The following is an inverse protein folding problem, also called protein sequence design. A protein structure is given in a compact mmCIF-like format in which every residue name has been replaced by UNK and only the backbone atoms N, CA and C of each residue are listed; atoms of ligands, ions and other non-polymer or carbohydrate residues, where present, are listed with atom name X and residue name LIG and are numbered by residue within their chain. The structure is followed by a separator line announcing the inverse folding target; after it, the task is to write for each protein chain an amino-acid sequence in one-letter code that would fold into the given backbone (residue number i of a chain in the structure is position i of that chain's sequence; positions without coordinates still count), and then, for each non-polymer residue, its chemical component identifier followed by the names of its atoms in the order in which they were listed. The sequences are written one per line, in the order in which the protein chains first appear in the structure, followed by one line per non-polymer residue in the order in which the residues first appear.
data_IF_563054416161
#
_entry.id   IF_563054416161
#
_cell.length_a   1.000
_cell.length_b   1.000
_cell.length_c   1.000
_cell.angle_alpha   90.00
_cell.angle_beta   90.00
_cell.angle_gamma   90.00
#
_symmetry.space_group_name_H-M   'P 1'
#
loop_
_entity.id
_entity.type
_entity.pdbx_description
1 polymer ?
#
# COMPACT_ATOMS: atom_id res chain seq x y z
N UNK A 1 -59.46 4.47 -39.27
CA UNK A 1 -59.40 3.23 -38.14
C UNK A 1 -57.99 3.06 -38.57
N UNK A 2 -57.69 2.44 -39.39
CA UNK A 2 -56.61 1.90 -39.83
C UNK A 2 -55.04 3.48 -39.56
N UNK A 3 -55.40 4.54 -40.16
CA UNK A 3 -54.20 5.44 -39.71
C UNK A 3 -54.01 5.86 -38.32
N UNK A 4 -55.07 5.67 -37.59
CA UNK A 4 -54.98 6.03 -35.98
C UNK A 4 -53.87 4.78 -35.58
N UNK A 5 -54.17 3.50 -36.16
CA UNK A 5 -53.25 2.01 -35.50
C UNK A 5 -52.15 2.46 -35.66
N UNK A 6 -51.81 2.66 -37.49
CA UNK A 6 -50.52 3.23 -37.71
C UNK A 6 -50.04 4.20 -37.01
N UNK A 7 -50.42 5.15 -36.65
CA UNK A 7 -50.09 6.22 -35.99
C UNK A 7 -49.24 5.76 -34.33
N UNK A 8 -49.88 5.08 -34.08
CA UNK A 8 -49.85 4.76 -32.54
C UNK A 8 -48.61 3.24 -32.48
N UNK A 9 -48.60 2.84 -33.47
CA UNK A 9 -47.94 1.47 -33.97
C UNK A 9 -45.99 2.61 -33.98
N UNK A 10 -46.25 3.20 -35.04
CA UNK A 10 -45.55 3.79 -35.22
C UNK A 10 -44.27 4.73 -34.05
N UNK A 11 -45.32 5.39 -33.42
CA UNK A 11 -44.73 5.84 -31.81
C UNK A 11 -44.17 4.70 -31.05
N UNK A 12 -45.12 3.36 -30.88
CA UNK A 12 -44.42 2.27 -29.97
C UNK A 12 -43.45 2.01 -30.27
N UNK A 13 -43.19 2.20 -31.62
CA UNK A 13 -41.80 1.76 -32.73
C UNK A 13 -40.79 2.59 -32.37
N UNK A 14 -40.84 3.71 -32.35
CA UNK A 14 -40.33 4.99 -31.92
C UNK A 14 -39.17 5.13 -30.69
N UNK A 15 -40.48 4.62 -29.30
CA UNK A 15 -40.26 4.48 -27.89
C UNK A 15 -39.50 3.18 -27.60
N UNK A 16 -39.54 2.30 -28.31
CA UNK A 16 -38.44 0.92 -28.39
C UNK A 16 -37.40 0.97 -29.07
N UNK A 17 -37.10 1.99 -30.05
CA UNK A 17 -35.95 2.29 -30.78
C UNK A 17 -35.00 3.39 -30.05
N UNK A 18 -35.97 4.33 -28.92
CA UNK A 18 -35.14 4.98 -28.19
C UNK A 18 -34.45 4.35 -27.09
N UNK A 19 -35.41 3.45 -26.46
CA UNK A 19 -35.00 2.46 -25.55
C UNK A 19 -33.67 1.76 -25.75
N UNK A 20 -33.92 1.33 -26.85
CA UNK A 20 -32.85 0.35 -27.51
C UNK A 20 -31.24 1.12 -27.79
N UNK A 21 -31.40 2.39 -27.76
CA UNK A 21 -30.09 3.31 -28.44
C UNK A 21 -29.78 3.44 -26.69
N UNK A 22 -30.47 4.01 -25.78
CA UNK A 22 -30.13 4.03 -24.81
C UNK A 22 -29.39 3.32 -24.18
N UNK A 23 -30.01 1.91 -24.24
CA UNK A 23 -29.39 0.33 -23.75
C UNK A 23 -28.16 0.25 -24.52
N UNK A 24 -27.79 0.48 -25.92
CA UNK A 24 -26.73 0.60 -26.27
C UNK A 24 -25.55 1.50 -25.91
N UNK A 25 -26.06 2.74 -26.07
CA UNK A 25 -25.30 3.77 -25.30
C UNK A 25 -24.68 3.41 -23.96
N UNK A 26 -25.45 3.06 -23.08
CA UNK A 26 -24.90 2.52 -21.80
C UNK A 26 -24.06 1.02 -21.73
N UNK A 27 -23.52 0.09 -22.97
CA UNK A 27 -23.28 -1.09 -23.27
C UNK A 27 -21.83 -0.77 -23.53
N UNK A 28 -22.14 0.50 -24.82
CA UNK A 28 -20.51 0.92 -24.96
C UNK A 28 -19.87 1.63 -24.39
N UNK A 29 -20.37 2.15 -23.15
CA UNK A 29 -19.80 3.19 -22.26
C UNK A 29 -18.52 1.91 -21.20
N UNK A 30 -19.72 0.62 -20.83
CA UNK A 30 -18.77 -0.28 -20.30
C UNK A 30 -17.98 -0.62 -21.33
N UNK A 31 -18.05 -0.88 -22.81
CA UNK A 31 -17.05 -1.19 -23.20
C UNK A 31 -15.70 -0.38 -23.43
N UNK A 32 -15.82 0.67 -23.18
CA UNK A 32 -14.95 1.36 -23.46
C UNK A 32 -13.86 1.55 -21.90
N UNK A 33 -14.58 1.58 -20.75
CA UNK A 33 -14.07 0.97 -19.46
C UNK A 33 -13.32 0.06 -19.51
N UNK A 34 -13.42 -1.03 -20.34
CA UNK A 34 -13.29 -2.67 -20.20
C UNK A 34 -12.00 -2.45 -20.79
N UNK A 35 -12.32 -1.79 -22.00
CA UNK A 35 -10.46 -1.36 -22.92
C UNK A 35 -9.30 -0.85 -22.09
N UNK A 36 -9.92 0.33 -21.51
CA UNK A 36 -9.09 1.04 -20.76
C UNK A 36 -8.45 0.25 -19.71
N UNK A 37 -9.21 -0.77 -18.66
CA UNK A 37 -8.77 -1.67 -17.99
C UNK A 37 -7.71 -2.20 -18.27
N UNK A 38 -8.06 -3.05 -19.62
CA UNK A 38 -7.01 -4.05 -20.33
C UNK A 38 -5.80 -3.65 -20.45
N UNK A 39 -6.01 -2.15 -21.19
CA UNK A 39 -5.08 -1.79 -21.01
C UNK A 39 -3.79 -1.43 -20.08
N UNK A 40 -4.57 -0.69 -18.87
CA UNK A 40 -3.71 -0.73 -17.80
C UNK A 40 -3.57 -2.07 -17.11
N UNK A 41 -3.91 -3.43 -17.15
CA UNK A 41 -3.72 -4.52 -17.18
C UNK A 41 -2.71 -5.10 -18.05
N UNK A 42 -2.28 -4.52 -19.11
CA UNK A 42 -1.27 -5.22 -19.76
C UNK A 42 -0.20 -4.57 -20.06
N UNK A 43 0.16 -2.86 -19.53
CA UNK A 43 1.01 -2.53 -19.35
C UNK A 43 1.47 -2.99 -17.71
N UNK A 44 0.90 -3.18 -16.85
CA UNK A 44 0.95 -3.84 -15.68
C UNK A 44 1.88 -5.13 -15.62
N UNK A 45 1.71 -6.04 -16.61
CA UNK A 45 1.73 -7.01 -16.61
C UNK A 45 3.15 -7.18 -17.35
N UNK A 46 3.34 -5.99 -18.64
CA UNK A 46 4.27 -6.18 -19.41
C UNK A 46 5.82 -5.64 -18.16
N UNK A 47 5.11 -4.70 -17.24
CA UNK A 47 6.68 -3.79 -16.10
C UNK A 47 7.37 -5.30 -15.23
N UNK A 48 5.68 -5.89 -15.06
CA UNK A 48 6.03 -6.91 -14.17
C UNK A 48 6.86 -8.05 -14.25
N UNK A 49 6.63 -8.46 -16.13
CA UNK A 49 7.68 -9.58 -16.56
C UNK A 49 8.73 -8.70 -16.92
N UNK A 50 8.85 -7.50 -16.92
CA UNK A 50 10.55 -7.26 -17.11
C UNK A 50 11.49 -7.17 -15.91
N UNK A 51 10.79 -6.71 -14.62
CA UNK A 51 11.10 -6.75 -13.48
C UNK A 51 11.34 -8.13 -12.86
N UNK A 52 10.46 -9.22 -13.58
CA UNK A 52 11.03 -11.05 -13.51
C UNK A 52 12.06 -11.14 -13.93
N UNK A 53 12.14 -10.56 -15.11
CA UNK A 53 13.12 -10.66 -16.16
C UNK A 53 14.81 -10.76 -15.29
N UNK A 54 14.71 -9.31 -14.53
CA UNK A 54 15.62 -8.41 -13.74
C UNK A 54 16.41 -9.61 -13.17
N UNK A 55 14.96 -9.71 -12.19
CA UNK A 55 15.09 -10.91 -10.58
C UNK A 55 15.53 -12.11 -10.93
N UNK A 56 15.19 -12.57 -12.17
CA UNK A 56 16.19 -13.81 -11.95
C UNK A 56 17.45 -13.49 -13.04
N UNK A 57 17.54 -12.75 -13.65
CA UNK A 57 19.05 -12.96 -14.07
C UNK A 57 20.21 -12.46 -12.82
N UNK A 58 19.37 -11.15 -11.79
CA UNK A 58 20.44 -11.28 -10.72
C UNK A 58 20.54 -12.46 -9.99
N UNK A 59 19.72 -13.59 -9.79
CA UNK A 59 19.49 -14.62 -9.13
C UNK A 59 20.77 -15.23 -9.58
N UNK A 60 20.59 -15.56 -11.15
CA UNK A 60 21.84 -16.65 -11.29
C UNK A 60 23.46 -15.78 -11.47
N UNK A 61 23.28 -14.59 -11.12
CA UNK A 61 24.88 -14.29 -10.80
C UNK A 61 25.31 -14.56 -9.51
N UNK A 62 24.16 -15.19 -8.07
CA UNK A 62 24.32 -14.87 -6.91
C UNK A 62 24.89 -16.52 -6.75
N UNK A 63 26.57 -17.44 -6.63
CA UNK A 63 26.72 -18.32 -6.47
C UNK A 63 26.28 -18.71 -4.92
N UNK A 64 25.79 -20.28 -5.08
CA UNK A 64 25.43 -21.21 -4.06
C UNK A 64 26.72 -21.04 -2.84
N UNK A 65 26.04 -20.80 -1.74
CA UNK A 65 26.70 -20.45 -0.32
C UNK A 65 26.35 -22.38 0.25
N UNK A 66 27.28 -22.95 -0.11
CA UNK A 66 27.19 -24.58 0.80
C UNK A 66 27.57 -24.15 1.83
N UNK A 67 26.36 -24.03 2.79
CA UNK A 67 26.58 -23.62 4.25
C UNK A 67 26.50 -25.53 4.82
N UNK A 68 27.34 -25.92 5.34
CA UNK A 68 27.45 -27.84 5.40
C UNK A 68 26.69 -27.51 6.66
N UNK A 69 25.10 -27.96 7.34
CA UNK A 69 24.67 -27.75 8.50
C UNK A 69 25.40 -29.20 9.07
N UNK A 70 25.73 -29.32 10.29
CA UNK A 70 25.97 -30.45 11.45
C UNK A 70 24.93 -30.30 11.92
N UNK A 71 23.94 -31.56 12.08
CA UNK A 71 22.89 -32.04 12.46
C UNK A 71 23.32 -32.37 13.98
N UNK A 72 22.75 -31.99 15.10
CA UNK A 72 23.26 -32.30 16.26
C UNK A 72 21.30 -32.42 16.86
N UNK A 73 21.16 -33.47 17.18
CA UNK A 73 19.54 -33.25 17.33
C UNK A 73 19.51 -33.68 19.53
N UNK A 74 18.79 -32.96 19.74
CA UNK A 74 18.48 -32.88 21.26
C UNK A 74 16.75 -32.51 21.15
N UNK A 75 16.09 -33.21 22.53
CA UNK A 75 15.10 -33.13 22.57
C UNK A 75 14.08 -32.16 22.36
N UNK A 76 12.33 -32.64 21.98
CA UNK A 76 11.72 -31.23 22.03
C UNK A 76 10.85 -31.57 23.59
N UNK A 77 10.96 -30.49 24.14
CA UNK A 77 9.62 -29.98 25.22
C UNK A 77 8.64 -29.03 24.06
N UNK A 78 7.25 -29.38 24.29
CA UNK A 78 5.81 -28.23 23.76
C UNK A 78 5.71 -27.53 22.86
N UNK A 79 4.63 -27.08 22.19
CA UNK A 79 4.77 -26.39 20.52
C UNK A 79 3.77 -25.22 21.16
N UNK A 80 4.98 -24.56 22.25
CA UNK A 80 4.91 -22.61 22.22
C UNK A 80 5.41 -22.01 20.63
N UNK A 81 4.89 -21.30 19.91
CA UNK A 81 5.10 -20.96 19.24
C UNK A 81 5.98 -19.88 19.46
N UNK A 82 7.33 -20.14 19.65
CA UNK A 82 8.20 -19.14 20.15
C UNK A 82 9.24 -18.58 18.77
N UNK A 83 7.31 -17.08 18.01
CA UNK A 83 8.42 -16.52 17.08
C UNK A 83 9.39 -15.67 17.55
N UNK A 84 10.63 -15.30 16.90
CA UNK A 84 11.46 -14.46 16.78
C UNK A 84 11.03 -12.94 17.20
N UNK A 85 11.65 -12.22 18.26
CA UNK A 85 11.59 -10.59 18.19
C UNK A 85 10.95 -9.88 17.06
N UNK A 86 11.70 -10.52 15.89
CA UNK A 86 11.37 -9.95 14.27
C UNK A 86 10.59 -10.35 13.90
N UNK A 87 9.79 -11.30 13.62
CA UNK A 87 9.01 -12.06 13.41
C UNK A 87 7.69 -11.16 13.91
N UNK A 88 7.57 -11.25 15.54
CA UNK A 88 6.08 -10.45 16.31
C UNK A 88 6.77 -8.81 15.24
N UNK A 89 8.13 -8.34 15.83
CA UNK A 89 7.43 -7.37 14.77
C UNK A 89 7.30 -6.97 13.42
N UNK A 90 7.99 -7.63 12.50
CA UNK A 90 7.37 -7.61 11.06
C UNK A 90 5.68 -8.16 11.26
N UNK A 91 5.00 -8.96 11.95
CA UNK A 91 3.88 -8.98 12.00
C UNK A 91 3.10 -8.18 12.96
N UNK A 92 3.86 -7.44 13.49
CA UNK A 92 3.09 -6.02 14.40
C UNK A 92 2.96 -5.22 12.96
N UNK A 93 3.81 -4.97 12.07
CA UNK A 93 3.65 -4.25 11.50
C UNK A 93 2.96 -3.94 9.59
N UNK A 94 2.97 -5.59 9.61
CA UNK A 94 1.68 -6.07 8.61
C UNK A 94 0.24 -5.99 8.99
N UNK A 95 -0.11 -6.45 10.49
CA UNK A 95 -1.26 -6.31 10.99
C UNK A 95 -1.58 -4.86 11.27
N UNK A 96 -0.85 -3.70 11.45
CA UNK A 96 -1.24 -2.78 11.78
C UNK A 96 -1.59 -2.16 10.30
N UNK A 97 -1.00 -2.22 9.03
CA UNK A 97 -1.22 -1.79 7.63
C UNK A 97 -2.97 -2.25 7.64
N UNK A 98 -2.56 -3.67 7.86
CA UNK A 98 -4.24 -4.43 7.66
C UNK A 98 -5.26 -3.75 8.43
N UNK A 99 -5.25 -3.01 9.98
CA UNK A 99 -5.99 -2.80 10.56
C UNK A 99 -6.33 -1.26 9.84
N UNK A 100 -5.60 -0.14 9.47
CA UNK A 100 -5.42 0.96 8.97
C UNK A 100 -6.11 0.66 7.62
N UNK A 101 -6.17 -0.39 6.71
CA UNK A 101 -7.10 -0.48 5.79
C UNK A 101 -8.66 -0.78 5.93
N UNK A 102 -8.63 -1.13 7.27
CA UNK A 102 -10.21 -1.85 7.92
C UNK A 102 -11.05 -0.04 8.34
N UNK A 103 -9.86 0.81 9.28
CA UNK A 103 -10.30 1.62 9.86
C UNK A 103 -10.39 2.90 9.00
N UNK A 104 -9.44 3.00 7.75
CA UNK A 104 -9.31 3.95 7.21
C UNK A 104 -10.78 4.19 5.66
N UNK A 105 -10.91 2.63 5.68
CA UNK A 105 -11.75 2.40 4.62
C UNK A 105 -11.29 2.92 3.35
N UNK A 106 -10.36 2.84 2.47
CA UNK A 106 -9.37 3.39 1.33
C UNK A 106 -11.02 3.55 0.55
N UNK A 107 -11.95 2.61 0.03
CA UNK A 107 -12.63 2.06 -0.52
C UNK A 107 -14.42 3.31 -0.86
N UNK A 108 -14.41 3.55 0.87
CA UNK A 108 -15.43 4.46 0.48
C UNK A 108 -14.97 5.61 0.37
N UNK A 109 -13.68 6.16 1.27
CA UNK A 109 -13.32 7.59 1.19
C UNK A 109 -13.12 7.79 -0.78
N UNK A 110 -12.61 6.83 -1.60
CA UNK A 110 -12.66 7.02 -3.46
C UNK A 110 -13.78 6.94 -3.65
N UNK A 111 -14.67 6.06 -3.26
CA UNK A 111 -16.21 6.38 -3.55
C UNK A 111 -16.69 7.94 -3.52
N UNK A 112 -16.81 8.14 -2.39
CA UNK A 112 -17.12 9.98 -2.00
C UNK A 112 -15.93 10.75 -3.07
N UNK A 113 -15.39 10.76 -2.98
CA UNK A 113 -14.49 11.54 -3.67
C UNK A 113 -15.08 11.84 -5.17
N UNK A 114 -15.19 10.48 -5.46
CA UNK A 114 -15.54 10.11 -7.07
C UNK A 114 -16.68 10.35 -7.49
N UNK A 115 -17.51 10.12 -6.60
CA UNK A 115 -19.20 10.76 -7.07
C UNK A 115 -19.33 12.20 -6.68
N UNK A 116 -18.37 13.05 -6.04
CA UNK A 116 -18.03 14.39 -6.01
C UNK A 116 -17.71 14.79 -6.92
N UNK A 117 -16.70 14.49 -7.79
CA UNK A 117 -16.64 14.76 -9.06
C UNK A 117 -17.23 14.51 -10.15
N UNK A 118 -18.04 13.56 -10.11
CA UNK A 118 -18.76 12.90 -11.38
C UNK A 118 -20.63 13.62 -10.58
N UNK A 119 -20.40 14.22 -9.58
CA UNK A 119 -22.17 15.27 -9.60
C UNK A 119 -21.62 17.09 -9.77
N UNK A 120 -20.54 17.06 -10.34
CA UNK A 120 -20.19 18.35 -10.34
C UNK A 120 -19.76 18.26 -11.95
N UNK A 121 -18.96 16.93 -12.71
CA UNK A 121 -18.82 16.84 -13.84
C UNK A 121 -20.12 16.74 -14.63
N UNK A 122 -20.33 18.01 -15.93
CA UNK A 122 -21.64 17.83 -16.84
C UNK A 122 -20.81 17.12 -18.21
N UNK A 123 -19.78 16.59 -18.39
CA UNK A 123 -18.80 15.80 -19.48
C UNK A 123 -19.05 14.53 -19.14
N UNK A 124 -19.60 13.56 -20.05
CA UNK A 124 -19.87 12.17 -20.15
C UNK A 124 -18.27 11.76 -19.82
N UNK A 125 -17.24 11.95 -20.66
CA UNK A 125 -15.75 11.97 -20.13
C UNK A 125 -15.28 11.65 -18.93
N UNK A 126 -15.56 12.74 -17.90
CA UNK A 126 -15.18 13.02 -16.89
C UNK A 126 -16.24 11.92 -15.66
N UNK A 127 -17.54 11.48 -16.18
CA UNK A 127 -18.04 10.65 -15.41
C UNK A 127 -17.72 9.38 -15.47
N UNK A 128 -16.99 9.01 -16.82
CA UNK A 128 -16.59 7.92 -17.00
C UNK A 128 -15.13 7.63 -16.37
N UNK A 129 -14.05 8.87 -16.64
CA UNK A 129 -12.87 8.92 -15.90
C UNK A 129 -13.19 8.49 -13.86
N UNK A 130 -13.83 8.94 -13.28
CA UNK A 130 -14.72 8.39 -12.43
C UNK A 130 -14.60 7.14 -11.90
N UNK A 131 -15.68 6.94 -12.80
CA UNK A 131 -16.02 5.46 -12.74
C UNK A 131 -14.82 4.03 -12.82
N UNK A 132 -13.69 4.76 -13.94
CA UNK A 132 -12.63 3.62 -14.34
C UNK A 132 -11.91 4.14 -12.76
N UNK A 133 -11.53 4.83 -12.36
CA UNK A 133 -10.81 5.10 -11.17
C UNK A 133 -11.13 4.51 -9.77
N UNK A 134 -12.65 4.47 -9.59
CA UNK A 134 -12.58 3.49 -8.49
C UNK A 134 -12.70 2.17 -8.16
N UNK A 135 -13.14 1.54 -9.92
CA UNK A 135 -12.63 0.02 -10.51
C UNK A 135 -11.41 0.18 -10.33
N UNK A 136 -10.37 0.69 -10.66
CA UNK A 136 -9.31 0.34 -10.72
C UNK A 136 -7.92 0.46 -9.12
N UNK A 137 -8.67 1.54 -8.38
CA UNK A 137 -8.32 1.74 -7.05
C UNK A 137 -8.85 0.65 -6.49
N UNK A 138 -9.49 -0.18 -6.47
CA UNK A 138 -10.16 -1.54 -6.00
C UNK A 138 -9.35 -2.51 -6.56
N UNK A 139 -9.27 -2.85 -7.85
CA UNK A 139 -8.21 -3.72 -8.11
C UNK A 139 -6.98 -3.68 -7.60
N UNK A 140 -6.08 -2.24 -7.14
CA UNK A 140 -4.48 -2.38 -6.73
C UNK A 140 -4.74 -2.56 -5.34
N UNK A 141 -5.89 -1.88 -4.38
CA UNK A 141 -6.44 -2.15 -3.34
C UNK A 141 -6.39 -3.29 -2.85
N UNK A 142 -7.10 -4.65 -3.36
CA UNK A 142 -7.00 -6.02 -2.67
C UNK A 142 -6.10 -6.47 -3.86
N UNK A 143 -4.91 -5.87 -4.65
CA UNK A 143 -3.43 -6.71 -4.54
C UNK A 143 -2.68 -6.25 -3.61
N UNK A 144 -2.47 -5.28 -2.99
CA UNK A 144 -2.13 -4.52 -1.89
C UNK A 144 -1.97 -5.55 -0.88
N UNK A 145 -3.86 -5.51 -0.34
CA UNK A 145 -4.30 -6.09 0.82
C UNK A 145 -4.11 -7.91 0.42
N UNK A 146 -4.20 -8.56 -0.54
CA UNK A 146 -3.99 -9.80 -0.71
C UNK A 146 -2.05 -10.31 -0.31
N UNK A 147 -1.59 -8.59 -1.02
CA UNK A 147 0.42 -9.19 -0.61
C UNK A 147 0.43 -9.04 1.00
N UNK A 148 -0.21 -8.09 1.54
CA UNK A 148 0.17 -8.09 3.33
C UNK A 148 -0.80 -9.30 4.12
N UNK A 149 -1.79 -9.92 3.37
CA UNK A 149 -1.84 -10.96 3.79
C UNK A 149 -1.30 -12.31 3.96
N UNK A 150 -0.72 -12.21 2.72
CA UNK A 150 0.06 -13.71 2.41
C UNK A 150 1.47 -13.38 3.21
N UNK A 151 2.03 -12.03 3.48
CA UNK A 151 3.52 -11.65 4.25
C UNK A 151 3.16 -12.04 5.66
N UNK A 152 1.61 -11.82 5.96
CA UNK A 152 1.14 -12.18 7.54
C UNK A 152 1.28 -13.67 7.55
N UNK A 153 0.69 -14.24 6.58
CA UNK A 153 0.63 -15.86 6.68
C UNK A 153 1.83 -16.27 6.68
N UNK A 154 2.87 -16.05 5.61
CA UNK A 154 4.08 -16.59 6.29
C UNK A 154 4.68 -15.98 7.06
N UNK A 155 5.30 -14.89 7.21
CA UNK A 155 5.77 -14.83 9.39
C UNK A 155 5.12 -15.56 10.25
N UNK A 156 3.48 -15.64 9.97
CA UNK A 156 3.33 -16.87 11.02
C UNK A 156 3.80 -18.62 10.88
N UNK A 157 4.47 -18.88 10.25
CA UNK A 157 4.68 -20.19 9.62
C UNK A 157 6.07 -19.63 9.94
N UNK A 158 6.75 -18.93 9.56
CA UNK A 158 8.53 -18.83 9.76
C UNK A 158 8.76 -18.53 11.09
N UNK A 159 9.90 -18.97 12.35
CA UNK A 159 10.02 -18.91 12.95
C UNK A 159 11.20 -18.10 13.20
N UNK A 160 12.12 -18.03 12.62
CA UNK A 160 13.17 -17.15 12.50
C UNK A 160 13.21 -16.45 11.20
N UNK A 161 13.50 -14.80 11.63
CA UNK A 161 13.47 -13.94 10.31
C UNK A 161 14.75 -13.22 10.88
N UNK A 162 15.42 -13.10 9.79
CA UNK A 162 16.55 -12.29 9.57
C UNK A 162 16.19 -10.98 9.66
N UNK A 163 17.25 -10.27 10.53
CA UNK A 163 17.00 -8.72 11.40
C UNK A 163 16.71 -7.78 10.11
N UNK A 164 17.50 -8.09 8.92
CA UNK A 164 16.98 -6.97 7.53
C UNK A 164 16.23 -7.47 6.17
N UNK A 165 14.69 -8.27 6.98
CA UNK A 165 13.88 -8.68 6.24
C UNK A 165 12.72 -7.98 6.13
N UNK A 166 12.84 -7.51 5.30
CA UNK A 166 11.84 -6.26 4.01
C UNK A 166 10.30 -7.11 3.65
N UNK A 167 9.63 -6.33 3.61
CA UNK A 167 8.20 -7.36 2.82
C UNK A 167 8.26 -7.16 1.88
N UNK A 168 8.65 -6.31 0.94
CA UNK A 168 9.13 -5.55 -0.23
C UNK A 168 7.46 -5.41 -0.66
N UNK A 169 6.70 -4.63 0.15
CA UNK A 169 5.13 -4.89 0.07
C UNK A 169 5.40 -3.55 -1.33
N UNK A 170 4.61 -3.84 -2.17
CA UNK A 170 3.82 -3.09 -3.52
C UNK A 170 3.38 -1.39 -3.18
N UNK A 171 3.43 -0.72 -3.54
CA UNK A 171 3.20 0.56 -3.21
C UNK A 171 1.71 0.87 -2.78
N UNK A 172 0.97 1.50 -1.96
CA UNK A 172 -0.21 2.26 -1.57
C UNK A 172 -0.96 2.53 -3.42
N UNK A 173 -1.96 2.31 -3.28
CA UNK A 173 -2.46 2.72 -4.72
C UNK A 173 -3.00 4.12 -4.41
N UNK A 174 -2.31 5.00 -5.78
CA UNK A 174 -2.60 6.39 -5.68
C UNK A 174 -3.24 6.87 -6.97
N UNK A 175 -3.68 7.85 -6.97
CA UNK A 175 -5.11 8.33 -7.97
C UNK A 175 -4.03 8.17 -9.55
N UNK A 176 -4.48 8.06 -10.20
CA UNK A 176 -4.66 8.14 -11.92
C UNK A 176 -4.03 9.55 -12.17
N UNK A 177 -3.17 10.06 -13.20
CA UNK A 177 -3.18 11.17 -13.42
C UNK A 177 -4.24 12.01 -14.37
N UNK A 178 -4.86 11.22 -15.19
CA UNK A 178 -5.93 10.81 -15.61
C UNK A 178 -6.94 12.01 -14.82
N UNK A 179 -7.17 11.35 -14.06
CA UNK A 179 -8.48 11.56 -13.10
C UNK A 179 -7.96 13.12 -11.81
N UNK A 180 -6.61 12.84 -11.30
CA UNK A 180 -5.95 14.00 -10.89
C UNK A 180 -6.03 15.01 -11.55
N UNK A 181 -5.47 14.92 -13.10
CA UNK A 181 -5.95 16.37 -13.94
C UNK A 181 -7.74 16.99 -14.13
N UNK A 182 -8.58 15.95 -14.17
CA UNK A 182 -9.88 15.91 -14.22
C UNK A 182 -10.34 16.45 -12.74
N UNK A 183 -10.10 16.06 -12.11
CA UNK A 183 -10.32 16.87 -10.29
C UNK A 183 -9.67 17.96 -10.60
N UNK A 184 -8.57 18.59 -10.98
CA UNK A 184 -8.22 19.81 -10.31
C UNK A 184 -8.56 21.00 -11.58
N UNK A 185 -9.42 20.11 -12.89
CA UNK A 185 -10.08 21.27 -13.66
C UNK A 185 -11.29 21.89 -13.05
N UNK A 186 -11.95 20.85 -12.79
CA UNK A 186 -13.40 21.00 -12.38
C UNK A 186 -13.48 21.33 -11.13
N UNK A 187 -12.96 20.82 -9.82
CA UNK A 187 -12.95 21.41 -8.48
C UNK A 187 -12.14 22.61 -7.82
N UNK A 188 -11.28 22.99 -8.94
CA UNK A 188 -10.47 23.92 -8.82
C UNK A 188 -9.22 23.48 -7.01
N UNK A 189 -9.64 22.38 -6.84
CA UNK A 189 -8.52 21.48 -5.81
C UNK A 189 -7.62 20.37 -5.95
N UNK A 190 -6.77 20.32 -5.33
CA UNK A 190 -6.28 18.61 -5.16
C UNK A 190 -6.97 17.48 -4.37
N UNK A 191 -6.73 16.22 -5.11
CA UNK A 191 -8.20 15.51 -4.54
C UNK A 191 -7.40 15.12 -3.72
N UNK A 192 -8.13 14.84 -2.50
CA UNK A 192 -8.47 14.50 -1.02
C UNK A 192 -7.50 13.35 -0.97
N UNK A 193 -6.46 12.68 0.10
CA UNK A 193 -5.57 11.68 0.12
C UNK A 193 -6.35 10.75 0.55
N UNK A 194 -6.51 9.49 -0.13
CA UNK A 194 -7.66 8.19 0.50
C UNK A 194 -7.14 7.65 2.10
N UNK A 195 -6.02 7.25 1.91
CA UNK A 195 -5.17 6.91 2.91
C UNK A 195 -3.92 7.49 3.58
N UNK A 196 -4.07 8.09 4.66
CA UNK A 196 -3.10 9.15 4.93
C UNK A 196 -1.71 8.37 5.18
N UNK A 197 -2.26 7.20 6.43
CA UNK A 197 -0.89 6.49 7.22
C UNK A 197 -0.34 5.42 6.15
N UNK A 198 -1.51 5.34 4.84
CA UNK A 198 -0.12 4.21 4.22
C UNK A 198 0.20 4.81 3.10
N UNK A 199 -0.30 6.16 2.72
CA UNK A 199 0.17 6.90 1.48
C UNK A 199 1.90 7.70 1.87
N UNK A 200 1.88 7.63 3.57
CA UNK A 200 3.32 8.16 3.92
C UNK A 200 4.39 7.08 3.61
N UNK A 201 4.96 7.45 2.53
CA UNK A 201 6.25 6.12 2.17
C UNK A 201 7.59 5.92 3.75
N UNK A 202 8.30 4.88 3.14
CA UNK A 202 7.49 3.53 3.59
C UNK A 202 6.71 3.22 5.10
N UNK A 203 6.46 2.09 5.55
CA UNK A 203 6.03 1.24 7.02
C UNK A 203 7.59 1.59 7.71
N UNK A 204 8.21 2.40 7.94
CA UNK A 204 9.39 2.58 8.46
C UNK A 204 9.49 4.05 9.34
N UNK A 205 8.24 4.31 9.29
CA UNK A 205 7.51 5.24 10.52
C UNK A 205 6.79 4.77 11.07
N UNK A 206 6.49 3.67 12.04
CA UNK A 206 6.15 4.01 13.11
C UNK A 206 6.58 4.92 14.03
N UNK A 207 6.05 5.83 13.92
CA UNK A 207 6.18 6.76 14.94
C UNK A 207 5.96 5.76 16.69
N UNK A 208 7.55 5.58 16.71
CA UNK A 208 7.56 4.54 18.26
C UNK A 208 7.03 6.29 19.33
N UNK A 209 5.84 6.23 19.50
CA UNK A 209 5.17 7.09 20.50
C UNK A 209 6.36 7.11 22.03
N UNK A 210 6.94 6.16 22.28
CA UNK A 210 7.25 5.56 23.69
C UNK A 210 8.59 5.55 23.66
N UNK A 211 9.50 5.85 24.33
CA UNK A 211 10.82 5.28 24.58
C UNK A 211 11.09 4.43 25.73
N UNK A 212 11.45 3.48 24.72
CA UNK A 212 11.83 2.20 25.62
C UNK A 212 13.46 1.96 26.95
N UNK A 213 13.76 3.15 27.06
CA UNK A 213 15.05 3.82 28.22
C UNK A 213 13.60 4.12 29.21
N UNK A 214 13.29 4.60 29.18
CA UNK A 214 12.29 5.83 30.27
C UNK A 214 10.95 5.30 30.47
N UNK A 215 10.26 4.56 29.40
CA UNK A 215 9.13 4.23 28.98
C UNK A 215 8.12 4.87 29.07
N UNK A 216 8.39 6.23 28.90
CA UNK A 216 7.67 7.38 28.95
C UNK A 216 7.37 7.70 27.81
N UNK A 217 6.49 8.65 27.09
CA UNK A 217 5.63 9.08 25.82
C UNK A 217 6.59 10.24 25.28
N UNK A 218 7.12 10.00 23.98
CA UNK A 218 7.79 11.20 23.41
C UNK A 218 6.76 11.87 22.61
N UNK A 219 6.36 12.88 23.41
CA UNK A 219 5.34 14.11 22.55
C UNK A 219 6.03 14.50 21.40
N UNK A 220 7.11 14.76 20.70
CA UNK A 220 7.53 15.43 19.52
C UNK A 220 9.09 14.68 19.18
N UNK A 221 9.70 14.92 17.72
CA UNK A 221 10.33 14.68 17.18
C UNK A 221 11.22 15.37 17.51
N UNK A 222 11.40 16.46 18.14
CA UNK A 222 12.77 17.71 18.12
C UNK A 222 13.43 17.29 19.08
N UNK A 223 13.23 16.06 19.94
CA UNK A 223 13.97 15.83 21.21
C UNK A 223 14.40 14.21 21.26
N UNK A 224 14.54 13.90 20.11
CA UNK A 224 14.90 12.41 19.91
C UNK A 224 15.96 12.03 19.05
N UNK A 225 16.40 11.07 19.23
CA UNK A 225 17.87 10.21 18.54
C UNK A 225 17.09 8.75 17.91
N UNK A 226 16.93 8.85 16.24
CA UNK A 226 16.72 7.84 15.63
C UNK A 226 17.73 6.75 15.46
N UNK A 227 17.81 5.46 15.52
CA UNK A 227 18.28 4.60 15.04
C UNK A 227 18.52 4.09 13.44
N UNK A 228 19.82 4.24 12.79
CA UNK A 228 19.63 4.07 11.48
C UNK A 228 19.56 3.15 10.99
N UNK A 229 19.36 1.69 11.53
CA UNK A 229 19.08 0.20 11.70
C UNK A 229 17.39 0.38 11.52
N UNK A 230 17.54 0.36 12.83
CA UNK A 230 16.03 -0.32 13.48
C UNK A 230 15.15 0.97 13.31
N UNK A 231 15.64 2.48 12.85
CA UNK A 231 14.60 2.69 12.82
C UNK A 231 14.09 3.61 14.14
N UNK A 232 14.38 3.12 15.52
CA UNK A 232 13.49 3.43 16.87
C UNK A 232 14.06 4.66 17.08
N UNK A 233 13.19 5.18 17.73
CA UNK A 233 13.58 6.71 18.33
C UNK A 233 13.82 6.57 20.32
N UNK A 234 14.40 7.51 20.46
CA UNK A 234 14.79 7.73 22.16
C UNK A 234 14.60 9.09 22.23
N UNK A 235 14.66 9.44 23.65
CA UNK A 235 14.38 10.85 23.89
C UNK A 235 16.14 11.11 23.85
N UNK A 236 16.67 12.03 23.36
CA UNK A 236 18.33 12.11 23.65
C UNK A 236 18.60 12.33 25.14
N UNK A 237 17.83 13.10 26.04
CA UNK A 237 18.66 13.06 27.27
C UNK A 237 19.19 11.41 27.57
N UNK A 238 17.67 10.61 27.07
CA UNK A 238 17.73 8.82 27.67
C UNK A 238 19.17 8.27 27.20
N UNK A 239 19.30 8.57 25.87
CA UNK A 239 20.41 7.86 24.61
C UNK A 239 21.42 8.25 24.72
N UNK A 240 21.87 9.16 25.04
CA UNK A 240 22.87 10.11 25.33
C UNK A 240 23.60 9.07 26.92
N UNK A 241 22.60 9.06 28.08
CA UNK A 241 23.12 8.18 28.82
C UNK A 241 23.69 6.88 28.46
N UNK A 242 23.01 6.11 27.52
CA UNK A 242 22.82 4.81 27.43
C UNK A 242 24.38 5.00 26.29
N UNK A 243 24.50 5.43 25.70
CA UNK A 243 25.77 5.61 24.76
C UNK A 243 26.84 5.68 25.65
N UNK A 244 27.15 6.41 26.59
CA UNK A 244 28.21 6.69 27.53
C UNK A 244 28.70 5.14 27.91
N UNK A 245 27.61 4.10 28.13
CA UNK A 245 27.98 2.99 28.71
C UNK A 245 27.97 1.66 27.38
N UNK A 246 26.93 1.59 26.72
CA UNK A 246 27.35 0.55 25.09
C UNK A 246 27.17 1.22 24.31
N UNK A 247 27.93 2.03 22.84
CA UNK A 247 27.47 2.60 22.04
C UNK A 247 26.70 2.01 21.02
N UNK A 248 25.85 1.19 21.35
CA UNK A 248 24.95 0.41 20.55
C UNK A 248 23.35 0.77 20.68
N UNK A 249 22.36 0.51 19.96
CA UNK A 249 21.07 0.70 20.11
C UNK A 249 20.83 -0.26 20.78
N UNK A 250 19.58 0.58 22.12
CA UNK A 250 18.93 -0.63 23.05
C UNK A 250 18.31 -1.95 22.78
N UNK A 251 17.85 -1.82 21.51
CA UNK A 251 16.63 -2.30 20.44
C UNK A 251 17.64 -3.58 19.78
N UNK A 252 18.43 -3.12 18.64
CA UNK A 252 18.77 -3.64 17.90
C UNK A 252 20.76 -4.38 17.99
N UNK A 253 21.24 -3.58 19.19
CA UNK A 253 22.59 -3.38 19.39
C UNK A 253 23.43 -2.93 17.93
N UNK A 254 23.15 -2.69 17.01
CA UNK A 254 23.82 -1.96 16.19
C UNK A 254 24.81 -0.92 16.76
N UNK A 255 25.45 -0.57 16.78
CA UNK A 255 26.74 0.57 16.68
C UNK A 255 25.87 1.64 16.53
N UNK A 256 25.78 2.93 17.47
CA UNK A 256 25.38 4.27 16.78
C UNK A 256 26.28 4.77 17.57
N UNK A 257 26.47 5.91 16.70
CA UNK A 257 27.66 7.30 16.84
C UNK A 257 26.91 8.10 17.21
N UNK A 258 27.21 8.91 18.55
CA UNK A 258 26.92 10.17 19.16
C UNK A 258 27.37 11.52 17.87
N UNK A 259 26.74 12.39 17.63
CA UNK A 259 27.32 13.20 16.42
C UNK A 259 28.18 14.38 17.45
N UNK A 260 27.84 14.45 18.40
CA UNK A 260 28.68 15.36 19.35
C UNK A 260 30.20 15.36 20.24
N UNK A 261 30.05 13.70 20.28
CA UNK A 261 31.36 13.04 20.26
C UNK A 261 32.29 12.88 18.90
N UNK A 262 32.08 13.15 17.59
CA UNK A 262 32.64 12.55 16.75
C UNK A 262 31.80 13.64 15.33
N UNK A 263 32.17 14.51 15.40
CA UNK A 263 31.78 15.62 14.51
C UNK A 263 32.48 15.50 12.87
N UNK A 264 31.71 14.76 12.28
CA UNK A 264 31.54 14.82 10.65
C UNK A 264 32.66 15.69 10.13
N UNK A 265 33.97 15.25 9.66
CA UNK A 265 34.80 15.73 9.49
C UNK A 265 35.25 16.42 7.89
N UNK A 266 34.34 17.98 8.06
CA UNK A 266 34.34 18.42 6.95
C UNK A 266 35.27 18.72 5.66
#
# INVERSE_FOLDING_TARGET
MENVEQKEIMEMLKKKLQEKEEELQKKNTVIEVLEAEKEVIQQENQENKKTIKELVEKLQTVKPVTSTMSTQTMEIPAPVIDLSENAKDALFTLLNVRNTLKTENPMRKIQEVTDELSKKASDKETQITAKCEVKLFERKTNFYSNAVNSHIKWVMVQSDLPSNWDPRLPEFPAYTQKFQTAYKTILKADPPKICEILLKAPLEELEDTECVICSDDMESHKETLKCEKCKRRYHDGCISKWLKVKRTCPMCNELMLDEEEFPQLS
#
